data_IF_296928188739
#
_entry.id   IF_296928188739
#
_cell.length_a   1.000
_cell.length_b   1.000
_cell.length_c   1.000
_cell.angle_alpha   90.00
_cell.angle_beta   90.00
_cell.angle_gamma   90.00
#
_symmetry.space_group_name_H-M   'P 1'
#
loop_
_entity.id
_entity.type
_entity.pdbx_description
1 polymer ?
#
# COMPACT_ATOMS: atom_id res chain seq x y z
N UNK A 1 -15.25 -15.24 52.47
CA UNK A 1 -14.13 -13.68 52.43
C UNK A 1 -13.18 -15.07 51.63
N UNK A 2 -12.73 -15.20 50.20
CA UNK A 2 -13.02 -13.88 49.80
C UNK A 2 -13.76 -13.46 48.04
N UNK A 3 -13.73 -12.20 47.52
CA UNK A 3 -15.23 -11.74 47.01
C UNK A 3 -14.33 -11.85 45.22
N UNK A 4 -15.39 -12.61 44.81
CA UNK A 4 -14.79 -12.87 43.30
C UNK A 4 -15.93 -11.42 42.79
N UNK A 5 -15.04 -10.30 42.83
CA UNK A 5 -15.98 -9.22 41.93
C UNK A 5 -15.52 -9.43 40.77
N UNK A 6 -16.14 -9.91 39.67
CA UNK A 6 -16.12 -9.53 38.61
C UNK A 6 -15.31 -8.15 37.98
N UNK A 7 -14.32 -8.80 37.36
CA UNK A 7 -13.51 -8.27 36.67
C UNK A 7 -13.40 -8.47 35.16
N UNK A 8 -14.11 -8.06 34.56
CA UNK A 8 -13.95 -8.17 33.02
C UNK A 8 -12.41 -7.45 32.95
N UNK A 9 -11.42 -8.55 32.91
CA UNK A 9 -10.19 -7.82 32.35
C UNK A 9 -10.54 -7.33 30.34
N UNK A 10 -11.31 -6.19 30.26
CA UNK A 10 -10.67 -5.98 29.16
C UNK A 10 -9.40 -5.74 28.76
N UNK A 11 -9.44 -6.58 27.36
CA UNK A 11 -7.81 -6.94 26.95
C UNK A 11 -8.12 -5.72 25.71
N UNK A 12 -7.43 -4.83 26.42
CA UNK A 12 -7.50 -3.50 25.36
C UNK A 12 -5.85 -3.47 24.88
N UNK A 13 -5.89 -4.32 23.66
CA UNK A 13 -5.31 -4.72 22.85
C UNK A 13 -5.26 -3.53 21.78
N UNK A 14 -4.44 -2.73 21.39
CA UNK A 14 -4.84 -2.05 19.72
C UNK A 14 -5.26 -2.77 18.79
N UNK A 15 -6.67 -2.70 18.41
CA UNK A 15 -6.97 -3.75 17.48
C UNK A 15 -6.26 -3.12 16.13
N UNK A 16 -5.68 -4.42 15.48
CA UNK A 16 -4.82 -4.07 14.26
C UNK A 16 -5.93 -5.08 13.29
N UNK A 17 -6.12 -4.50 12.09
CA UNK A 17 -6.80 -4.52 10.41
C UNK A 17 -5.90 -4.56 9.68
N UNK A 18 -5.81 -5.89 8.98
CA UNK A 18 -5.40 -6.49 7.36
C UNK A 18 -6.22 -6.16 7.02
N UNK A 19 -5.57 -4.94 5.66
CA UNK A 19 -5.95 -4.90 4.51
C UNK A 19 -5.22 -5.28 3.25
N UNK A 20 -5.93 -5.98 2.08
CA UNK A 20 -4.97 -6.79 1.05
C UNK A 20 -5.70 -6.09 -0.38
N UNK A 21 -4.72 -6.17 -1.10
CA UNK A 21 -5.18 -5.22 -2.42
C UNK A 21 -4.79 -6.13 -3.25
N UNK A 22 -4.76 -6.51 -4.65
CA UNK A 22 -3.52 -7.21 -5.58
C UNK A 22 -3.86 -6.60 -6.56
N UNK A 23 -3.02 -5.94 -7.69
CA UNK A 23 -2.77 -5.29 -8.57
C UNK A 23 -2.34 -6.45 -9.42
N UNK A 24 -3.11 -6.36 -10.59
CA UNK A 24 -2.19 -7.69 -11.81
C UNK A 24 -2.12 -6.19 -12.83
N UNK A 25 -1.01 -6.37 -13.25
CA UNK A 25 -0.03 -5.62 -14.19
C UNK A 25 -0.54 -6.05 -15.71
N UNK A 26 -0.11 -4.57 -16.46
CA UNK A 26 -0.93 -4.44 -17.53
C UNK A 26 0.54 -4.93 -18.93
N UNK A 27 2.13 -4.33 -18.35
CA UNK A 27 3.09 -4.19 -19.32
C UNK A 27 3.50 -4.95 -19.38
N UNK A 28 3.65 -5.13 -20.91
CA UNK A 28 4.35 -6.17 -21.52
C UNK A 28 6.07 -5.97 -21.77
N UNK A 29 6.61 -5.08 -21.27
CA UNK A 29 8.12 -4.55 -21.61
C UNK A 29 8.45 -3.99 -20.26
N UNK A 30 9.97 -3.81 -19.71
CA UNK A 30 10.53 -3.50 -18.51
C UNK A 30 10.13 -2.08 -18.50
N UNK A 31 10.03 -2.06 -17.02
CA UNK A 31 10.13 -0.55 -16.51
C UNK A 31 11.30 0.20 -15.91
N UNK A 32 11.29 1.52 -16.55
CA UNK A 32 12.46 2.15 -15.86
C UNK A 32 12.15 2.84 -14.56
N UNK A 33 12.91 3.37 -13.84
CA UNK A 33 12.89 4.21 -12.31
C UNK A 33 11.93 4.89 -12.38
N UNK A 34 11.24 5.49 -11.37
CA UNK A 34 9.60 5.96 -11.19
C UNK A 34 8.57 5.54 -12.15
N UNK A 35 8.25 4.51 -13.11
CA UNK A 35 7.56 4.64 -13.62
C UNK A 35 6.53 4.03 -12.66
N UNK A 36 5.15 4.13 -13.33
CA UNK A 36 4.20 3.14 -12.34
C UNK A 36 3.96 2.20 -13.08
N UNK A 37 3.55 0.84 -12.13
CA UNK A 37 3.16 -0.08 -12.02
C UNK A 37 1.30 -0.18 -11.91
N UNK A 38 0.29 -0.46 -12.95
CA UNK A 38 -0.66 -0.12 -13.22
C UNK A 38 -1.42 -1.35 -14.15
N UNK A 39 -2.72 -1.48 -13.91
CA UNK A 39 -3.32 -2.42 -14.77
C UNK A 39 -3.95 -2.21 -15.94
N UNK A 40 -3.48 -0.94 -16.57
CA UNK A 40 -3.53 -0.24 -18.17
C UNK A 40 -2.35 0.30 -18.63
N UNK A 41 -1.97 0.26 -19.65
CA UNK A 41 -1.06 1.25 -19.97
C UNK A 41 -1.67 2.63 -20.68
N UNK A 42 -2.93 2.76 -20.44
CA UNK A 42 -3.65 3.63 -21.15
C UNK A 42 -5.01 4.74 -20.11
N UNK A 43 -5.45 3.74 -19.37
CA UNK A 43 -6.35 4.04 -18.74
C UNK A 43 -6.06 3.58 -17.12
N UNK A 44 -5.10 3.54 -16.97
CA UNK A 44 -4.60 2.73 -15.50
C UNK A 44 -5.27 3.65 -14.08
N UNK A 45 -5.64 2.26 -13.45
CA UNK A 45 -5.75 2.78 -12.21
C UNK A 45 -5.19 2.77 -11.19
N UNK A 46 -5.43 3.41 -10.00
CA UNK A 46 -4.85 3.66 -8.36
C UNK A 46 -5.82 2.56 -8.28
N UNK A 47 -4.82 1.91 -6.22
CA UNK A 47 -4.58 0.74 -5.67
C UNK A 47 -5.93 1.28 -4.53
N UNK A 48 -7.23 0.79 -4.23
CA UNK A 48 -8.17 1.38 -3.01
C UNK A 48 -8.17 0.48 -2.40
N UNK A 49 -7.34 0.72 -1.46
CA UNK A 49 -7.67 0.02 0.60
C UNK A 49 -8.48 0.55 0.97
N UNK A 50 -9.87 -0.33 0.86
CA UNK A 50 -11.30 -0.17 1.34
C UNK A 50 -11.05 -0.58 2.64
N UNK A 51 -12.35 0.13 3.53
CA UNK A 51 -12.41 -0.18 4.92
C UNK A 51 -11.10 -0.06 5.71
N UNK A 52 -10.43 0.69 5.36
CA UNK A 52 -9.19 0.74 6.58
C UNK A 52 -9.54 1.08 7.98
N UNK A 53 -10.93 2.09 7.86
CA UNK A 53 -11.32 2.31 9.22
C UNK A 53 -13.01 1.87 9.57
N UNK A 54 -13.21 1.93 11.09
CA UNK A 54 -14.66 1.19 11.00
C UNK A 54 -15.51 2.22 10.13
N UNK A 55 -15.67 3.55 10.94
CA UNK A 55 -15.80 4.39 10.85
C UNK A 55 -15.56 5.83 9.69
N UNK A 56 -16.97 6.22 8.86
CA UNK A 56 -16.17 7.21 7.42
C UNK A 56 -15.48 8.53 8.49
N UNK A 57 -14.83 8.95 7.71
CA UNK A 57 -13.51 9.82 8.14
C UNK A 57 -13.29 9.43 9.13
N UNK A 58 -12.81 8.08 9.91
CA UNK A 58 -12.26 7.86 11.06
C UNK A 58 -10.76 7.92 10.72
N UNK A 59 -9.82 7.43 11.46
CA UNK A 59 -8.39 7.65 11.55
C UNK A 59 -7.61 6.88 12.24
N UNK A 60 -6.45 6.04 11.98
CA UNK A 60 -5.17 5.19 12.07
C UNK A 60 -3.91 5.62 12.00
N UNK A 61 -3.21 4.03 12.16
CA UNK A 61 -2.08 3.85 11.80
C UNK A 61 -1.35 3.03 10.92
N UNK A 62 -1.07 3.31 9.35
CA UNK A 62 -0.29 1.95 8.84
C UNK A 62 0.73 1.96 9.53
N UNK A 63 1.37 0.58 10.29
CA UNK A 63 2.39 -0.04 11.90
C UNK A 63 3.03 -1.34 10.16
N UNK A 64 2.66 -1.63 9.26
CA UNK A 64 3.31 -2.16 8.55
C UNK A 64 2.16 -2.79 7.29
N UNK A 65 3.78 -3.28 6.56
CA UNK A 65 3.54 -3.38 4.82
C UNK A 65 4.04 -4.40 4.45
N UNK A 66 3.49 -5.59 3.59
CA UNK A 66 4.13 -6.38 2.40
C UNK A 66 3.63 -6.10 1.21
N UNK A 67 4.81 -6.61 0.51
CA UNK A 67 4.48 -6.82 -0.90
C UNK A 67 4.68 -8.04 -1.59
N UNK A 68 3.84 -8.42 -2.06
CA UNK A 68 4.11 -10.18 -2.65
C UNK A 68 3.95 -10.17 -4.02
N UNK A 69 5.34 -10.90 -5.41
CA UNK A 69 4.92 -10.56 -6.68
C UNK A 69 4.81 -12.31 -6.78
N UNK A 70 3.96 -12.77 -7.54
CA UNK A 70 3.93 -13.82 -8.23
C UNK A 70 5.04 -14.16 -9.09
N UNK A 71 5.77 -13.26 -9.70
CA UNK A 71 7.05 -13.53 -9.98
C UNK A 71 8.01 -14.05 -9.65
N UNK A 72 8.94 -14.84 -9.94
CA UNK A 72 9.98 -15.13 -9.21
C UNK A 72 11.30 -14.87 -10.01
N UNK A 73 11.07 -13.58 -10.39
CA UNK A 73 12.53 -12.92 -11.23
C UNK A 73 12.65 -11.60 -10.82
N UNK A 74 11.83 -11.14 -10.42
CA UNK A 74 11.76 -9.83 -10.24
C UNK A 74 12.39 -9.39 -8.73
N UNK A 75 13.45 -8.15 -9.07
CA UNK A 75 14.15 -7.56 -8.04
C UNK A 75 14.37 -5.87 -8.47
N UNK A 76 13.07 -5.38 -8.05
CA UNK A 76 13.38 -3.69 -7.71
C UNK A 76 12.60 -3.31 -6.74
N UNK A 77 12.96 -1.88 -6.29
CA UNK A 77 12.65 -1.21 -4.74
C UNK A 77 11.19 -0.91 -5.54
N UNK A 78 10.36 -1.38 -4.49
CA UNK A 78 8.64 -1.07 -4.94
C UNK A 78 8.15 0.21 -3.70
N UNK A 79 7.45 1.13 -4.97
CA UNK A 79 6.71 1.96 -3.84
C UNK A 79 5.38 2.12 -3.66
N UNK A 80 4.38 2.48 -2.70
CA UNK A 80 3.39 2.93 -2.00
C UNK A 80 3.38 4.55 -2.33
N UNK A 81 2.82 5.42 -3.59
CA UNK A 81 2.39 6.69 -2.86
C UNK A 81 1.22 6.64 -2.39
N UNK A 82 0.99 7.12 -0.92
CA UNK A 82 -0.14 7.09 -0.20
C UNK A 82 -0.96 8.42 -0.16
N UNK A 83 -2.35 8.26 -0.33
CA UNK A 83 -3.30 9.48 -0.36
C UNK A 83 -4.98 9.29 1.00
N UNK A 84 -5.44 9.85 1.06
CA UNK A 84 -6.40 9.73 1.74
C UNK A 84 -7.84 10.07 0.87
N UNK A 85 -7.25 11.05 -0.35
CA UNK A 85 -8.13 11.14 -1.40
C UNK A 85 -7.58 10.07 -2.88
N UNK A 86 -8.76 9.96 -3.78
CA UNK A 86 -8.19 9.46 -5.08
C UNK A 86 -7.69 10.44 -5.50
N UNK A 87 -6.19 9.70 -6.30
CA UNK A 87 -5.27 10.50 -7.01
C UNK A 87 -5.41 11.04 -8.17
N UNK A 88 -6.52 12.11 -8.93
CA UNK A 88 -6.69 12.12 -9.23
C UNK A 88 -5.88 13.19 -10.42
N UNK A 89 -4.51 13.52 -9.99
CA UNK A 89 -3.69 14.94 -10.86
C UNK A 89 -2.51 13.75 -11.45
N UNK A 90 -2.71 12.53 -10.61
CA UNK A 90 -1.23 11.94 -11.06
C UNK A 90 -1.47 10.94 -12.95
N UNK A 91 -0.57 10.88 -13.25
CA UNK A 91 -0.14 9.98 -14.46
C UNK A 91 -0.07 8.46 -13.36
N UNK A 92 -1.55 7.54 -14.29
CA UNK A 92 -1.83 6.62 -13.19
C UNK A 92 -1.68 5.24 -14.51
N UNK A 93 -1.24 5.67 -15.46
CA UNK A 93 -0.96 4.79 -16.64
C UNK A 93 0.90 3.88 -16.39
N UNK A 94 0.61 2.65 -17.15
CA UNK A 94 1.40 1.81 -16.93
C UNK A 94 2.85 1.96 -17.47
N UNK A 95 3.42 1.66 -17.06
CA UNK A 95 5.01 2.03 -17.59
C UNK A 95 5.59 3.44 -18.36
N UNK A 96 4.76 4.16 -17.55
CA UNK A 96 4.44 5.70 -18.17
C UNK A 96 5.23 6.32 -16.59
N UNK A 97 5.81 7.39 -16.66
CA UNK A 97 6.85 8.31 -15.28
C UNK A 97 5.56 8.73 -14.51
N UNK A 98 5.67 8.33 -13.06
CA UNK A 98 4.71 8.59 -12.10
C UNK A 98 4.66 10.28 -12.11
N UNK A 99 3.68 11.01 -12.07
CA UNK A 99 3.88 12.56 -11.90
C UNK A 99 2.99 12.83 -10.39
N UNK A 100 3.17 12.07 -9.15
CA UNK A 100 2.31 12.43 -8.14
C UNK A 100 4.07 12.46 -7.10
N UNK A 101 3.64 12.87 -6.29
CA UNK A 101 2.21 13.52 -5.96
C UNK A 101 2.38 14.82 -6.39
N UNK A 102 1.10 15.30 -6.57
CA UNK A 102 0.96 16.76 -7.38
C UNK A 102 1.04 17.49 -6.26
N UNK A 103 1.53 19.58 -6.17
CA UNK A 103 1.31 20.01 -5.48
C UNK A 103 -0.17 20.46 -4.62
N UNK A 104 -1.29 20.01 -5.35
CA UNK A 104 -2.83 20.17 -5.34
C UNK A 104 -2.97 19.39 -4.55
N UNK A 105 -2.28 17.67 -3.84
CA UNK A 105 -2.78 16.76 -3.74
C UNK A 105 -3.06 17.00 -2.09
N UNK A 106 -4.07 17.20 -1.93
CA UNK A 106 -4.08 17.70 -0.71
C UNK A 106 -4.29 16.42 0.77
N UNK A 107 -4.79 15.51 0.13
CA UNK A 107 -4.66 13.82 0.88
C UNK A 107 -3.37 13.62 1.02
N UNK A 108 -2.10 14.28 0.42
CA UNK A 108 -1.04 13.12 0.33
C UNK A 108 -0.43 12.85 1.62
N UNK A 109 -0.26 11.67 1.98
CA UNK A 109 0.24 11.26 3.22
C UNK A 109 1.69 10.47 3.02
N UNK A 110 2.48 10.44 2.13
CA UNK A 110 3.38 10.37 1.90
C UNK A 110 3.89 9.10 1.15
N UNK A 111 5.17 8.31 1.05
CA UNK A 111 5.55 7.17 0.40
C UNK A 111 5.59 6.20 1.40
N UNK A 112 5.53 4.77 1.38
CA UNK A 112 6.06 3.19 1.41
C UNK A 112 6.76 3.20 0.90
N UNK A 113 8.14 3.13 1.36
CA UNK A 113 9.19 2.92 0.25
C UNK A 113 10.01 1.34 1.14
N UNK A 114 9.24 -0.14 0.37
CA UNK A 114 9.60 -1.55 0.31
C UNK A 114 11.38 -1.41 0.30
N UNK A 115 11.89 -2.38 1.15
CA UNK A 115 13.02 -2.86 0.22
C UNK A 115 13.02 -3.83 -1.53
N UNK A 116 14.56 -3.73 -1.96
CA UNK A 116 14.08 -4.86 -2.80
C UNK A 116 13.24 -5.83 -2.93
N UNK A 117 12.23 -6.25 -3.66
CA UNK A 117 11.72 -7.96 -4.21
C UNK A 117 12.53 -8.70 -3.32
N UNK A 118 13.01 -9.96 -2.49
CA UNK A 118 13.98 -10.78 -2.44
C UNK A 118 12.87 -12.12 -3.16
N UNK A 119 13.70 -12.62 -3.85
CA UNK A 119 13.23 -14.06 -4.50
C UNK A 119 13.21 -14.92 -3.51
N UNK A 120 11.90 -15.83 -3.80
CA UNK A 120 11.66 -17.14 -3.07
C UNK A 120 11.27 -17.85 -4.12
N UNK A 121 11.55 -19.48 -3.68
CA UNK A 121 10.85 -20.28 -4.48
C UNK A 121 9.39 -20.57 -5.68
N UNK A 122 8.83 -19.33 -4.74
CA UNK A 122 7.23 -19.42 -4.90
C UNK A 122 6.33 -17.88 -5.34
N UNK A 123 7.68 -16.69 -5.35
CA UNK A 123 7.11 -15.57 -5.81
C UNK A 123 8.45 -14.67 -4.94
N UNK A 124 8.08 -13.37 -5.46
CA UNK A 124 9.20 -12.60 -4.94
C UNK A 124 8.35 -12.12 -3.86
N UNK A 125 9.61 -11.47 -2.79
CA UNK A 125 8.38 -10.36 -1.35
C UNK A 125 9.30 -8.88 -0.88
N UNK A 126 8.32 -8.73 0.10
CA UNK A 126 9.22 -7.07 0.57
C UNK A 126 8.22 -6.78 1.72
N UNK A 127 8.36 -7.03 3.02
CA UNK A 127 8.09 -6.48 3.83
C UNK A 127 8.60 -5.55 4.99
N UNK A 128 7.93 -4.83 5.65
CA UNK A 128 8.22 -3.35 6.42
C UNK A 128 7.21 -3.82 7.62
N UNK A 129 8.28 -3.34 8.91
CA UNK A 129 7.62 -3.17 10.42
C UNK A 129 7.55 -2.15 10.71
N UNK A 130 7.25 -1.73 11.60
CA UNK A 130 7.35 -0.14 12.49
C UNK A 130 8.70 0.50 12.57
N UNK A 131 9.33 1.50 11.91
CA UNK A 131 10.73 1.95 12.11
C UNK A 131 10.76 1.93 10.46
N UNK A 132 10.22 1.09 9.96
CA UNK A 132 11.13 0.55 8.44
C UNK A 132 10.12 1.25 6.90
N UNK A 133 10.86 1.96 6.17
CA UNK A 133 10.33 2.04 4.66
C UNK A 133 9.67 3.20 5.14
N UNK A 134 9.57 4.06 6.05
CA UNK A 134 8.75 5.04 5.97
C UNK A 134 7.24 5.18 7.27
N UNK A 135 7.13 4.34 7.94
CA UNK A 135 6.43 3.86 8.76
C UNK A 135 6.68 4.10 9.64
N UNK A 136 5.44 4.43 10.98
CA UNK A 136 4.59 4.43 10.94
C UNK A 136 3.81 5.41 10.34
N UNK A 137 2.36 5.54 9.32
CA UNK A 137 2.30 6.55 8.22
C UNK A 137 0.68 6.81 9.40
N UNK A 138 0.41 7.90 9.99
CA UNK A 138 -0.82 8.52 10.29
C UNK A 138 -1.25 8.83 9.22
N UNK A 139 -3.35 8.46 9.33
CA UNK A 139 -4.06 9.42 8.84
C UNK A 139 -5.38 9.60 9.25
N UNK A 140 -6.07 10.01 8.38
CA UNK A 140 -7.11 10.46 8.47
C UNK A 140 -8.13 10.17 7.25
N UNK A 141 -9.23 9.70 7.42
CA UNK A 141 -9.60 9.27 5.79
C UNK A 141 -10.29 10.79 5.42
N UNK A 142 -10.21 10.77 4.05
CA UNK A 142 -11.36 11.81 3.82
C UNK A 142 -13.07 11.82 4.19
N UNK A 143 -13.77 12.91 4.38
CA UNK A 143 -14.91 12.87 4.89
C UNK A 143 -15.64 12.21 4.00
N UNK A 144 -16.88 11.41 4.03
CA UNK A 144 -17.92 10.33 3.87
C UNK A 144 -16.46 8.77 3.84
N UNK A 145 -15.26 8.99 3.57
CA UNK A 145 -14.90 7.70 3.26
C UNK A 145 -14.10 7.48 4.31
N UNK A 146 -13.56 5.74 3.76
CA UNK A 146 -13.56 4.55 4.90
C UNK A 146 -11.97 4.06 4.11
N UNK A 147 -11.56 4.09 2.94
CA UNK A 147 -10.49 4.37 2.35
C UNK A 147 -9.25 5.10 2.23
N UNK A 148 -7.83 3.95 1.88
CA UNK A 148 -6.74 4.94 1.20
C UNK A 148 -6.81 4.47 0.12
N UNK A 149 -6.20 5.39 -0.55
CA UNK A 149 -5.66 5.37 -2.02
C UNK A 149 -3.75 5.23 -2.14
N UNK A 150 -3.53 4.43 -2.90
CA UNK A 150 -2.03 4.19 -3.37
C UNK A 150 -1.63 4.23 -4.69
N UNK A 151 -1.00 4.95 -4.76
CA UNK A 151 -0.50 4.50 -6.58
C UNK A 151 1.41 3.64 -6.50
N UNK A 152 1.41 2.87 -7.22
CA UNK A 152 2.06 1.63 -7.23
C UNK A 152 3.33 2.11 -8.51
N UNK A 153 4.64 2.20 -7.80
CA UNK A 153 5.79 2.34 -8.92
C UNK A 153 7.28 1.84 -8.09
N UNK A 154 8.01 1.78 -9.82
CA UNK A 154 9.14 1.65 -9.23
C UNK A 154 10.22 2.59 -8.88
N UNK A 155 11.11 2.14 -7.74
CA UNK A 155 11.75 3.33 -7.31
C UNK A 155 13.34 3.20 -8.32
N UNK A 156 13.71 1.75 -8.27
CA UNK A 156 14.55 1.24 -9.50
C UNK A 156 14.48 1.10 -10.73
N UNK A 157 14.78 0.55 -11.85
CA UNK A 157 14.26 0.07 -13.03
C UNK A 157 14.08 -1.40 -12.86
N UNK A 158 12.69 -2.04 -13.04
CA UNK A 158 12.81 -3.08 -13.44
C UNK A 158 12.85 -4.22 -14.52
N UNK A 159 13.63 -4.83 -15.08
CA UNK A 159 14.24 -5.95 -16.21
C UNK A 159 13.22 -7.02 -16.70
N UNK A 160 12.64 -7.59 -15.83
CA UNK A 160 12.18 -9.02 -15.63
C UNK A 160 10.80 -9.07 -15.73
N UNK A 161 9.71 -8.30 -15.89
CA UNK A 161 8.79 -8.06 -16.07
C UNK A 161 7.95 -8.86 -17.18
N UNK A 162 6.90 -9.47 -16.67
CA UNK A 162 5.87 -10.40 -17.31
C UNK A 162 4.45 -10.22 -17.44
N UNK A 163 3.67 -10.16 -18.47
CA UNK A 163 2.68 -8.87 -18.78
C UNK A 163 1.98 -10.46 -17.94
N UNK A 164 0.62 -9.87 -16.85
CA UNK A 164 0.24 -10.49 -16.36
C UNK A 164 0.59 -11.12 -14.92
N UNK A 165 1.54 -10.32 -14.96
CA UNK A 165 1.87 -10.50 -13.05
C UNK A 165 1.16 -9.71 -11.87
N UNK A 166 1.44 -10.54 -10.52
CA UNK A 166 0.12 -9.84 -9.72
C UNK A 166 1.32 -9.55 -8.81
N UNK A 167 0.61 -8.22 -8.03
CA UNK A 167 1.14 -7.74 -6.98
C UNK A 167 0.32 -7.48 -5.83
N UNK A 168 0.38 -8.12 -4.83
CA UNK A 168 -0.42 -8.46 -3.26
C UNK A 168 0.18 -7.26 -2.45
N UNK A 169 -1.08 -6.42 -2.22
CA UNK A 169 -0.10 -5.50 -1.05
C UNK A 169 -1.14 -5.82 0.10
N UNK A 170 -0.26 -6.23 1.05
CA UNK A 170 -1.05 -5.95 2.78
C UNK A 170 -0.83 -5.24 3.75
N UNK A 171 -1.54 -3.70 3.89
CA UNK A 171 -1.53 -3.11 5.38
C UNK A 171 -1.84 -3.60 6.55
N UNK A 172 -1.05 -3.45 7.53
CA UNK A 172 -1.34 -3.79 8.78
C UNK A 172 -1.68 -2.13 9.56
N UNK A 173 -2.85 -1.98 9.96
CA UNK A 173 -3.59 -0.83 10.15
C UNK A 173 -3.84 -0.61 11.51
N UNK A 174 -2.84 -0.04 12.41
CA UNK A 174 -3.64 0.32 13.86
C UNK A 174 -4.75 1.63 13.96
N UNK A 175 -5.64 1.05 14.64
CA UNK A 175 -6.90 1.75 14.53
C UNK A 175 -6.71 2.58 15.80
N UNK A 176 -7.31 4.03 15.87
CA UNK A 176 -7.58 4.87 16.99
C UNK A 176 -8.54 4.47 17.71
N UNK A 177 -8.49 4.08 19.25
CA UNK A 177 -9.47 3.44 19.93
C UNK A 177 -10.72 4.91 20.00
#
# INVERSE_FOLDING_TARGET
>A
MNDDKGRTISVIGVPFKYVTQTLTVAATTNYTAKDVISNSASAGTYIEFADVVKDTGGSGRIVGAIVLSNSTQISFSPTLIMSTDAPTNANLNDNATNTAPHYSDTGHLGEINFYPLEYNTGGSSSELSEGEGRLPKRFICADGSRSLYAIFKTETAETAEVAGGEYTFILCIEHNS
#
